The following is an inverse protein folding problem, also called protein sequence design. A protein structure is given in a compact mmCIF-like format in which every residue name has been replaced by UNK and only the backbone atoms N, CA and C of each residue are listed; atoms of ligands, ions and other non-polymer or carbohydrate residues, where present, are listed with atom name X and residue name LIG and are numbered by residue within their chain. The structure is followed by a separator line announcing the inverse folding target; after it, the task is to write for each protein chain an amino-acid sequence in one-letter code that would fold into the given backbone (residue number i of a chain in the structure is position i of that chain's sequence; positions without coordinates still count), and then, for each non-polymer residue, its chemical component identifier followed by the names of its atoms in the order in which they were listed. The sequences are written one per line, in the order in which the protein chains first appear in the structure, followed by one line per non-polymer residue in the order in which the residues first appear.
data_IF_003265954758
#
_entry.id   IF_003265954758
#
_cell.length_a   1.000
_cell.length_b   1.000
_cell.length_c   1.000
_cell.angle_alpha   90.00
_cell.angle_beta   90.00
_cell.angle_gamma   90.00
#
_symmetry.space_group_name_H-M   'P 1'
#
loop_
_entity.id
_entity.type
_entity.pdbx_description
1 polymer ?
#
# COMPACT_ATOMS: atom_id res chain seq x y z
N UNK A 1 -13.50 -18.46 6.49
CA UNK A 1 -12.68 -17.62 6.67
C UNK A 1 -11.53 -18.51 5.84
N UNK A 2 -11.23 -18.23 4.41
CA UNK A 2 -10.32 -19.23 3.93
C UNK A 2 -8.73 -17.97 4.71
N UNK A 3 -8.24 -18.50 5.12
CA UNK A 3 -6.77 -18.02 5.23
C UNK A 3 -5.78 -18.05 3.93
N UNK A 4 -5.50 -16.50 3.78
CA UNK A 4 -4.57 -16.03 2.76
C UNK A 4 -3.50 -16.06 3.00
N UNK A 5 -2.19 -16.68 2.69
CA UNK A 5 -1.09 -16.54 2.23
C UNK A 5 -0.37 -15.30 2.45
N UNK A 6 0.34 -14.88 2.92
CA UNK A 6 0.69 -13.63 3.03
C UNK A 6 0.99 -12.92 1.89
N UNK A 7 2.12 -13.75 1.23
CA UNK A 7 1.71 -12.87 0.18
C UNK A 7 1.28 -12.82 -1.05
N UNK A 8 0.10 -13.68 -0.72
CA UNK A 8 -0.67 -13.17 -1.74
C UNK A 8 -1.90 -11.72 -1.61
N UNK A 9 -1.71 -11.40 -0.61
CA UNK A 9 -2.19 -10.03 -0.24
C UNK A 9 -1.68 -9.21 -1.21
N UNK A 10 -2.72 -7.94 -1.73
CA UNK A 10 -2.62 -6.69 -2.44
C UNK A 10 -2.17 -5.88 -1.66
N UNK A 11 -2.96 -5.92 -0.50
CA UNK A 11 -2.63 -4.58 0.52
C UNK A 11 -1.37 -4.99 0.93
N UNK A 12 -0.40 -5.83 1.35
CA UNK A 12 1.00 -5.96 1.67
C UNK A 12 1.68 -5.24 0.55
N UNK A 13 1.74 -6.07 -0.50
CA UNK A 13 2.24 -5.43 -1.78
C UNK A 13 2.14 -4.19 -2.20
N UNK A 14 1.00 -3.07 -1.91
CA UNK A 14 0.64 -2.24 -2.42
C UNK A 14 1.43 -1.07 -1.63
N UNK A 15 1.12 -1.52 -0.10
CA UNK A 15 1.80 -0.82 1.16
C UNK A 15 3.64 -0.78 0.88
N UNK A 16 4.11 -2.44 0.46
CA UNK A 16 5.29 -2.03 -0.18
C UNK A 16 6.13 -1.64 -0.85
N UNK A 17 5.09 -1.33 -2.12
CA UNK A 17 5.31 -0.67 -3.53
C UNK A 17 5.19 1.00 -2.83
N UNK A 18 4.38 1.66 -1.82
CA UNK A 18 4.33 3.07 -1.60
C UNK A 18 5.58 3.47 -0.22
N UNK A 19 6.08 2.28 0.19
CA UNK A 19 7.47 2.46 1.18
C UNK A 19 8.43 2.58 0.39
N UNK A 20 8.32 1.91 -0.63
CA UNK A 20 9.87 1.88 -1.97
C UNK A 20 9.43 3.23 -2.49
N UNK A 21 8.36 3.44 -2.74
CA UNK A 21 8.40 5.06 -3.22
C UNK A 21 8.67 6.04 -2.02
N UNK A 22 8.50 6.19 -1.34
CA UNK A 22 8.81 7.18 -0.39
C UNK A 22 10.73 6.90 0.00
N UNK A 23 11.04 6.05 -0.05
CA UNK A 23 12.47 5.76 0.35
C UNK A 23 12.99 6.11 -1.05
N UNK A 24 12.80 5.60 -2.44
CA UNK A 24 13.28 6.74 -3.16
C UNK A 24 13.36 7.82 -3.56
N UNK A 25 11.87 8.50 -3.13
CA UNK A 25 11.58 9.76 -3.02
C UNK A 25 12.83 10.53 -2.17
N UNK A 26 13.11 9.89 -0.55
CA UNK A 26 14.25 10.88 0.01
C UNK A 26 15.26 10.59 -0.50
N UNK A 27 15.88 9.34 -0.61
CA UNK A 27 17.15 9.01 -1.43
C UNK A 27 17.28 10.24 -2.62
N UNK A 28 16.62 10.52 -3.25
CA UNK A 28 17.19 11.12 -5.12
C UNK A 28 16.20 13.12 -4.60
N UNK A 29 15.62 13.14 -4.02
CA UNK A 29 15.00 14.51 -3.59
C UNK A 29 14.01 14.61 -4.67
N UNK A 30 13.46 13.75 -5.49
CA UNK A 30 12.35 14.23 -6.41
C UNK A 30 11.43 14.03 -5.38
N UNK A 31 10.58 15.10 -5.50
CA UNK A 31 9.08 15.12 -4.62
C UNK A 31 8.03 15.11 -6.22
N UNK A 32 7.42 13.89 -6.38
CA UNK A 32 6.37 13.66 -7.65
C UNK A 32 5.05 14.21 -7.46
N UNK A 33 4.93 13.85 -6.08
CA UNK A 33 3.62 14.71 -5.29
C UNK A 33 3.66 15.40 -3.55
N UNK A 34 2.96 16.28 -3.51
CA UNK A 34 2.71 16.83 -2.00
C UNK A 34 2.60 15.28 -0.99
N UNK A 35 3.14 15.92 0.39
CA UNK A 35 2.37 14.88 0.97
C UNK A 35 1.14 14.55 1.32
N UNK A 36 0.23 15.80 1.28
CA UNK A 36 -1.43 15.59 1.01
C UNK A 36 -1.50 14.38 0.38
N UNK A 37 -1.42 14.72 -1.39
CA UNK A 37 -1.83 13.99 -1.94
C UNK A 37 -1.24 12.42 -2.08
N UNK A 38 -0.08 12.14 -1.53
CA UNK A 38 0.51 11.02 -1.32
C UNK A 38 -0.40 10.44 -0.36
N UNK A 39 -0.37 11.14 0.80
CA UNK A 39 -1.25 10.65 1.75
C UNK A 39 -3.15 10.20 1.51
N UNK A 40 -3.61 10.79 0.66
CA UNK A 40 -4.86 10.90 -0.45
C UNK A 40 -4.69 9.63 -1.04
N UNK A 41 -3.87 9.06 -2.06
CA UNK A 41 -3.86 8.19 -2.23
C UNK A 41 -3.50 6.91 -1.86
N UNK A 42 -2.68 6.95 -0.79
CA UNK A 42 -2.68 5.54 -0.04
C UNK A 42 -3.77 5.59 0.40
N UNK A 43 -4.60 6.12 1.21
CA UNK A 43 -6.15 6.02 2.20
C UNK A 43 -7.31 5.30 0.76
N UNK A 44 -7.13 6.31 -0.29
CA UNK A 44 -8.14 5.24 -1.36
C UNK A 44 -7.77 4.10 -1.80
N UNK A 45 -6.44 3.83 -1.70
CA UNK A 45 -5.88 2.15 -2.07
C UNK A 45 -6.47 1.55 -1.11
N UNK A 46 -5.82 2.04 0.02
CA UNK A 46 -6.53 1.24 1.59
C UNK A 46 -8.08 1.01 1.35
N UNK A 47 -8.64 1.72 1.20
CA UNK A 47 -9.85 1.43 1.33
C UNK A 47 -10.72 1.22 -0.15
N UNK A 48 -10.55 1.04 -0.99
CA UNK A 48 -10.53 0.11 -2.18
C UNK A 48 -10.20 -1.60 -2.03
N UNK A 49 -8.93 -1.43 -1.75
CA UNK A 49 -8.33 -2.95 -1.18
C UNK A 49 -9.02 -3.45 0.09
N UNK A 50 -9.38 -2.83 1.07
CA UNK A 50 -10.94 -3.31 1.91
C UNK A 50 -11.79 -3.76 1.52
N UNK A 51 -12.08 -3.16 0.37
CA UNK A 51 -13.55 -3.59 -0.64
C UNK A 51 -13.48 -4.96 -1.04
N UNK A 52 -12.29 -4.87 -1.60
CA UNK A 52 -11.49 -6.51 -2.61
C UNK A 52 -11.65 -7.30 -1.30
N UNK A 53 -10.74 -6.80 -0.68
CA UNK A 53 -10.13 -8.07 0.22
C UNK A 53 -10.96 -8.33 1.79
N UNK A 54 -11.62 -9.48 1.82
CA UNK A 54 -12.87 -9.76 2.95
C UNK A 54 -12.12 -10.24 3.38
N UNK A 55 -10.54 -10.91 3.44
CA UNK A 55 -10.08 -11.61 4.47
C UNK A 55 -9.27 -11.41 5.36
N UNK A 56 -9.10 -12.20 6.64
CA UNK A 56 -7.63 -11.98 7.01
C UNK A 56 -6.22 -12.71 6.35
N UNK A 57 -5.34 -11.75 6.99
CA UNK A 57 -3.72 -12.53 6.48
C UNK A 57 -3.45 -14.04 7.63
N UNK A 58 -3.18 -14.73 7.13
CA UNK A 58 -2.40 -15.54 7.85
C UNK A 58 -0.70 -15.34 7.25
N UNK A 59 0.17 -15.89 8.75
CA UNK A 59 2.02 -15.88 8.64
C UNK A 59 2.20 -17.03 7.72
#
# INVERSE_FOLDING_TARGET
MEDKKWYKSKTLWMNGIAAVAIVYQMVTGSQFASAEEQAGIIVVINLVLRLITKSGLTA
#
